data_IF_491431407606
#
_entry.id   IF_491431407606
#
_cell.length_a   1.000
_cell.length_b   1.000
_cell.length_c   1.000
_cell.angle_alpha   90.00
_cell.angle_beta   90.00
_cell.angle_gamma   90.00
#
_symmetry.space_group_name_H-M   'P 1'
#
loop_
_entity.id
_entity.type
_entity.pdbx_description
1 polymer ?
#
# COMPACT_ATOMS: atom_id res chain seq x y z
N UNK A 1 31.17 -11.87 -37.21
CA UNK A 1 29.11 -11.50 -37.74
C UNK A 1 28.45 -11.19 -36.24
N UNK A 2 27.89 -10.08 -36.30
CA UNK A 2 26.68 -9.75 -35.53
C UNK A 2 27.12 -9.89 -34.07
N UNK A 3 27.11 -9.01 -33.30
CA UNK A 3 27.06 -8.80 -31.44
C UNK A 3 25.61 -7.60 -31.93
N UNK A 4 24.85 -8.46 -31.41
CA UNK A 4 23.62 -7.56 -30.86
C UNK A 4 23.49 -7.39 -29.91
N UNK A 5 23.65 -5.66 -29.70
CA UNK A 5 23.29 -4.92 -28.65
C UNK A 5 22.23 -4.80 -28.73
N UNK A 6 20.94 -4.73 -28.60
CA UNK A 6 19.83 -4.32 -28.49
C UNK A 6 20.24 -2.53 -28.45
N UNK A 7 19.65 -2.00 -29.20
CA UNK A 7 19.82 -0.16 -29.38
C UNK A 7 18.21 -0.02 -28.62
N UNK A 8 19.10 1.17 -27.54
CA UNK A 8 17.52 1.35 -26.50
C UNK A 8 17.39 2.43 -26.72
N UNK A 9 16.84 2.78 -28.10
CA UNK A 9 16.22 4.71 -28.07
C UNK A 9 14.55 4.32 -27.78
N UNK A 10 14.43 4.93 -26.49
CA UNK A 10 13.17 5.64 -26.00
C UNK A 10 13.54 6.23 -24.36
N UNK A 11 13.65 7.54 -24.70
CA UNK A 11 14.37 9.12 -23.49
C UNK A 11 13.48 8.43 -22.16
N UNK A 12 14.53 7.80 -21.23
CA UNK A 12 14.67 7.90 -20.33
C UNK A 12 16.03 6.73 -19.35
N UNK A 13 16.99 7.37 -19.47
CA UNK A 13 18.31 7.16 -18.86
C UNK A 13 18.00 6.26 -17.20
N UNK A 14 17.65 5.05 -17.14
CA UNK A 14 16.86 4.60 -16.07
C UNK A 14 18.12 4.44 -15.14
N UNK A 15 18.55 5.36 -14.29
CA UNK A 15 19.34 5.38 -13.01
C UNK A 15 19.05 3.84 -12.18
N UNK A 16 19.66 2.81 -12.75
CA UNK A 16 19.12 1.58 -11.62
C UNK A 16 20.07 2.28 -10.71
N UNK A 17 19.23 1.54 -9.68
CA UNK A 17 19.96 1.88 -7.89
C UNK A 17 22.09 1.23 -7.94
N UNK A 18 22.50 1.69 -6.84
CA UNK A 18 24.12 1.18 -6.72
C UNK A 18 23.95 -0.38 -6.48
N UNK A 19 22.80 -0.70 -5.30
CA UNK A 19 22.31 -1.78 -5.02
C UNK A 19 22.38 -2.78 -6.78
N UNK A 20 21.44 -2.70 -7.27
CA UNK A 20 21.34 -3.28 -9.00
C UNK A 20 22.80 -3.65 -9.43
N UNK A 21 23.45 -2.28 -9.33
CA UNK A 21 24.87 -2.30 -9.99
C UNK A 21 25.64 -2.97 -9.33
N UNK A 22 25.40 -3.28 -8.43
CA UNK A 22 26.81 -4.35 -7.67
C UNK A 22 26.26 -5.91 -7.61
N UNK A 23 24.73 -6.02 -8.01
CA UNK A 23 24.56 -7.26 -8.14
C UNK A 23 25.51 -7.57 -9.69
N UNK A 24 24.76 -6.90 -10.22
CA UNK A 24 25.30 -6.99 -12.07
C UNK A 24 26.99 -6.76 -11.73
N UNK A 25 27.77 -6.36 -11.05
CA UNK A 25 29.29 -6.82 -11.14
C UNK A 25 29.57 -8.36 -10.06
N UNK A 26 28.81 -8.55 -9.52
CA UNK A 26 29.28 -9.83 -9.02
C UNK A 26 28.66 -11.28 -9.90
N UNK A 27 27.56 -10.85 -10.63
CA UNK A 27 27.20 -11.43 -11.40
C UNK A 27 28.48 -11.63 -12.95
N UNK A 28 28.82 -10.85 -13.05
CA UNK A 28 29.60 -10.64 -14.42
C UNK A 28 31.46 -10.74 -13.85
N UNK A 29 31.26 -11.49 -12.51
CA UNK A 29 32.47 -11.90 -11.78
C UNK A 29 33.23 -13.18 -12.76
N UNK A 30 34.48 -13.00 -13.24
CA UNK A 30 35.22 -14.09 -13.49
C UNK A 30 35.80 -15.11 -12.73
N UNK A 31 35.53 -16.81 -12.98
CA UNK A 31 35.47 -17.96 -12.36
C UNK A 31 34.42 -18.32 -11.24
N UNK A 32 33.80 -19.69 -11.52
CA UNK A 32 32.77 -19.61 -10.87
C UNK A 32 32.75 -19.92 -9.12
N UNK A 33 34.06 -20.29 -8.50
CA UNK A 33 33.72 -20.11 -7.10
C UNK A 33 33.87 -18.79 -6.42
N UNK A 34 34.76 -17.37 -7.09
CA UNK A 34 34.49 -16.53 -6.54
C UNK A 34 33.03 -16.06 -6.86
N UNK A 35 32.74 -16.11 -7.87
CA UNK A 35 31.24 -16.00 -8.33
C UNK A 35 30.17 -16.03 -7.10
N UNK A 36 30.28 -17.13 -6.76
CA UNK A 36 29.36 -17.83 -6.09
C UNK A 36 29.80 -17.42 -4.50
N UNK A 37 30.57 -17.61 -3.77
CA UNK A 37 30.83 -16.95 -2.75
C UNK A 37 30.58 -15.40 -2.78
N UNK A 38 30.96 -14.22 -3.50
CA UNK A 38 30.44 -13.28 -3.73
C UNK A 38 28.72 -12.93 -4.07
N UNK A 39 27.76 -14.00 -4.59
CA UNK A 39 26.78 -13.99 -4.49
C UNK A 39 26.07 -14.00 -3.18
N UNK A 40 26.34 -15.04 -2.89
CA UNK A 40 26.19 -15.51 -0.81
C UNK A 40 25.94 -14.49 -0.36
N UNK A 41 27.46 -13.61 -0.36
CA UNK A 41 27.49 -12.47 0.42
C UNK A 41 26.71 -11.25 0.20
N UNK A 42 26.28 -11.05 -1.09
CA UNK A 42 25.21 -9.92 -1.81
C UNK A 42 24.16 -10.58 -1.40
N UNK A 43 23.93 -11.64 -1.66
CA UNK A 43 22.44 -12.09 -0.99
C UNK A 43 21.91 -11.58 0.77
N UNK A 44 23.06 -12.25 1.74
CA UNK A 44 22.77 -11.98 3.03
C UNK A 44 23.23 -10.60 3.33
N UNK A 45 23.45 -9.52 2.21
CA UNK A 45 24.18 -8.37 3.08
C UNK A 45 22.72 -7.65 2.39
N UNK A 46 21.99 -8.03 1.14
CA UNK A 46 20.91 -7.26 0.74
C UNK A 46 19.61 -7.76 1.14
N UNK A 47 19.16 -8.85 1.42
CA UNK A 47 17.95 -9.64 1.24
C UNK A 47 18.03 -9.93 3.23
N UNK A 48 16.72 -9.73 3.68
CA UNK A 48 16.75 -10.52 5.16
C UNK A 48 16.22 -11.66 5.46
N UNK A 49 16.12 -12.40 6.44
CA UNK A 49 15.96 -13.62 6.73
C UNK A 49 14.92 -14.47 6.18
N UNK A 50 13.86 -13.41 5.54
CA UNK A 50 12.61 -14.05 4.75
C UNK A 50 12.69 -14.14 3.07
N UNK A 51 14.02 -13.25 2.91
CA UNK A 51 14.52 -12.83 1.86
C UNK A 51 14.15 -11.71 0.65
N UNK A 52 13.26 -11.08 1.67
CA UNK A 52 13.22 -9.49 1.37
C UNK A 52 14.06 -8.71 1.31
N UNK A 53 14.26 -7.51 0.21
CA UNK A 53 15.24 -7.02 -0.03
C UNK A 53 15.43 -5.94 0.61
N UNK A 54 16.37 -5.22 1.32
CA UNK A 54 16.43 -4.22 2.77
C UNK A 54 16.34 -2.80 2.03
N UNK A 55 17.16 -2.75 0.86
CA UNK A 55 17.77 -1.58 -0.04
C UNK A 55 17.48 -1.51 -1.45
N UNK A 56 17.00 -2.50 -1.93
CA UNK A 56 16.81 -2.75 -3.78
C UNK A 56 15.56 -2.04 -3.10
N UNK A 57 15.30 -0.76 -4.45
CA UNK A 57 13.83 -0.45 -4.73
C UNK A 57 13.12 -1.41 -5.22
N UNK A 58 12.14 -1.38 -4.81
CA UNK A 58 11.06 -2.43 -5.58
C UNK A 58 10.83 -2.29 -6.89
N UNK A 59 10.57 -1.74 -7.41
CA UNK A 59 10.97 -0.98 -8.80
C UNK A 59 11.99 -1.91 -9.57
N UNK A 60 12.62 -2.48 -8.97
CA UNK A 60 14.07 -3.45 -9.42
C UNK A 60 14.55 -4.70 -9.33
N UNK A 61 13.31 -5.02 -8.90
CA UNK A 61 13.44 -6.27 -8.24
C UNK A 61 13.09 -7.44 -9.16
N UNK A 62 12.10 -7.29 -10.22
CA UNK A 62 12.28 -8.42 -11.21
C UNK A 62 13.60 -8.21 -12.34
N UNK A 63 14.07 -7.38 -12.35
CA UNK A 63 15.73 -7.19 -13.19
C UNK A 63 16.37 -7.51 -12.11
N UNK A 64 16.80 -7.59 -10.73
CA UNK A 64 18.02 -8.46 -9.87
C UNK A 64 17.24 -10.15 -10.35
N UNK A 65 16.06 -10.36 -10.07
CA UNK A 65 15.59 -11.67 -10.23
C UNK A 65 15.97 -12.45 -11.87
N UNK A 66 15.85 -11.66 -12.76
CA UNK A 66 16.18 -11.82 -14.65
C UNK A 66 17.38 -12.42 -14.25
N UNK A 67 18.59 -11.30 -13.81
CA UNK A 67 20.62 -11.32 -13.64
C UNK A 67 20.28 -12.83 -12.86
N UNK A 68 19.39 -12.89 -11.80
CA UNK A 68 20.06 -14.11 -10.84
C UNK A 68 19.34 -15.26 -11.73
N UNK A 69 17.99 -15.23 -12.57
CA UNK A 69 18.35 -16.57 -13.44
C UNK A 69 19.02 -16.87 -14.40
N UNK A 70 19.32 -15.77 -14.78
CA UNK A 70 20.89 -16.36 -16.26
C UNK A 70 22.11 -16.65 -15.22
N UNK A 71 22.54 -15.85 -14.24
CA UNK A 71 23.19 -16.87 -13.34
C UNK A 71 23.22 -17.88 -13.15
N UNK A 72 22.43 -18.05 -12.58
CA UNK A 72 21.59 -19.81 -12.02
C UNK A 72 22.21 -20.75 -13.30
N UNK A 73 21.86 -20.38 -14.49
CA UNK A 73 22.23 -21.28 -15.81
C UNK A 73 23.21 -21.03 -16.08
N UNK A 74 24.22 -20.16 -16.38
CA UNK A 74 25.36 -19.81 -16.10
C UNK A 74 26.40 -20.71 -15.17
N UNK A 75 25.56 -21.04 -14.05
CA UNK A 75 26.80 -21.85 -12.83
C UNK A 75 26.47 -23.40 -12.93
N UNK A 76 24.84 -23.44 -13.26
CA UNK A 76 24.74 -24.77 -13.35
C UNK A 76 24.41 -26.01 -12.02
N UNK A 77 25.58 -26.62 -12.00
CA UNK A 77 25.69 -27.27 -10.50
C UNK A 77 26.64 -26.27 -9.56
N UNK A 78 27.59 -25.57 -9.99
CA UNK A 78 27.89 -24.90 -8.52
C UNK A 78 26.67 -24.50 -8.34
N UNK A 79 25.59 -24.31 -8.20
CA UNK A 79 24.78 -23.14 -7.70
C UNK A 79 23.93 -24.22 -6.91
N UNK A 80 24.16 -23.68 -5.39
CA UNK A 80 24.14 -24.60 -4.00
C UNK A 80 22.51 -24.07 -3.43
N UNK A 81 21.96 -25.26 -2.58
CA UNK A 81 20.62 -25.12 -2.25
C UNK A 81 20.11 -24.23 -1.15
N UNK A 82 20.76 -23.35 -0.97
CA UNK A 82 20.62 -22.68 0.09
C UNK A 82 20.93 -21.08 -0.82
N UNK A 83 21.73 -21.11 -1.67
CA UNK A 83 21.34 -19.94 -2.58
C UNK A 83 20.11 -19.85 -3.36
N UNK A 84 19.31 -20.91 -3.70
CA UNK A 84 18.06 -21.32 -4.23
C UNK A 84 16.61 -20.58 -3.02
N UNK A 85 17.19 -21.72 -1.84
CA UNK A 85 16.39 -21.24 -0.65
C UNK A 85 16.11 -19.68 -0.37
N UNK A 86 17.35 -18.92 -0.60
CA UNK A 86 17.79 -17.59 -0.75
C UNK A 86 16.94 -16.55 -1.42
N UNK A 87 16.97 -16.96 -2.96
CA UNK A 87 16.15 -16.42 -3.80
C UNK A 87 14.68 -16.38 -4.32
N UNK A 88 14.31 -17.98 -3.50
CA UNK A 88 12.82 -18.26 -3.32
C UNK A 88 12.03 -17.32 -2.42
N UNK A 89 12.83 -16.99 -1.41
CA UNK A 89 12.29 -15.99 -0.58
C UNK A 89 12.34 -14.40 -1.30
N UNK A 90 13.37 -14.19 -2.07
CA UNK A 90 13.22 -12.70 -2.75
C UNK A 90 12.29 -12.86 -3.88
N UNK A 91 11.87 -14.25 -4.51
CA UNK A 91 10.70 -14.31 -5.34
C UNK A 91 9.56 -13.92 -5.00
N UNK A 92 9.09 -14.71 -4.38
CA UNK A 92 8.00 -14.82 -2.80
C UNK A 92 7.70 -13.33 -2.71
N UNK A 93 8.77 -12.53 -2.42
CA UNK A 93 8.65 -10.89 -1.97
C UNK A 93 8.29 -10.31 -3.29
N UNK A 94 8.99 -10.78 -4.35
CA UNK A 94 8.64 -10.10 -5.31
C UNK A 94 7.02 -10.48 -6.41
N UNK A 95 6.64 -11.33 -5.90
CA UNK A 95 5.43 -11.76 -6.32
C UNK A 95 4.36 -10.74 -5.55
N UNK A 96 4.65 -10.43 -4.10
CA UNK A 96 3.58 -9.80 -3.40
C UNK A 96 3.86 -8.37 -3.97
N UNK A 97 4.69 -8.09 -4.44
CA UNK A 97 4.95 -6.46 -4.93
C UNK A 97 4.83 -6.44 -6.62
N UNK A 98 3.83 -7.09 -7.30
CA UNK A 98 4.11 -7.43 -8.56
C UNK A 98 2.63 -6.98 -8.90
N UNK A 99 2.65 -6.10 -9.79
CA UNK A 99 0.96 -5.41 -10.54
C UNK A 99 0.28 -6.87 -10.96
N UNK A 100 -1.03 -7.26 -11.23
CA UNK A 100 -1.14 -8.41 -12.01
C UNK A 100 -0.82 -8.46 -13.49
N UNK A 101 -0.54 -7.62 -14.02
CA UNK A 101 0.09 -7.66 -15.56
C UNK A 101 1.72 -8.03 -15.58
N UNK A 102 2.12 -7.97 -14.10
CA UNK A 102 3.58 -8.59 -14.24
C UNK A 102 4.55 -7.67 -14.21
N UNK A 103 3.89 -6.51 -14.15
CA UNK A 103 4.75 -4.79 -13.64
C UNK A 103 5.51 -5.01 -12.47
N UNK A 104 6.37 -4.36 -11.66
CA UNK A 104 6.71 -4.20 -10.25
C UNK A 104 5.84 -3.02 -10.25
N UNK A 105 5.19 -2.62 -8.97
CA UNK A 105 4.88 -1.36 -8.42
C UNK A 105 5.89 -0.41 -7.96
N UNK A 106 5.44 0.99 -8.02
CA UNK A 106 5.96 2.01 -8.33
C UNK A 106 7.20 2.45 -9.47
N UNK A 107 7.37 1.02 -10.28
CA UNK A 107 7.71 1.14 -11.89
C UNK A 107 7.04 1.03 -12.80
N UNK A 108 7.10 1.46 -14.14
CA UNK A 108 6.27 1.73 -14.89
C UNK A 108 5.77 0.36 -15.39
N UNK A 109 4.43 0.50 -16.39
CA UNK A 109 3.51 -0.77 -16.47
C UNK A 109 4.45 -1.74 -17.82
N UNK A 110 3.75 -2.79 -17.58
CA UNK A 110 4.34 -3.55 -18.41
C UNK A 110 5.47 -4.59 -18.02
N UNK A 111 6.00 -5.25 -18.25
CA UNK A 111 7.15 -6.69 -18.07
C UNK A 111 7.91 -6.84 -19.75
N UNK A 112 9.00 -7.07 -19.72
CA UNK A 112 9.77 -7.87 -20.63
C UNK A 112 9.71 -9.17 -20.64
N UNK A 113 10.12 -9.53 -21.90
CA UNK A 113 9.45 -11.20 -21.93
C UNK A 113 11.14 -12.02 -21.59
N UNK A 114 12.33 -11.71 -21.38
CA UNK A 114 13.41 -12.00 -20.58
C UNK A 114 12.74 -12.17 -19.18
N UNK A 115 12.28 -10.87 -18.12
CA UNK A 115 11.93 -11.16 -17.56
C UNK A 115 10.62 -12.40 -16.85
N UNK A 116 9.59 -11.82 -17.66
CA UNK A 116 9.02 -13.22 -18.02
C UNK A 116 9.57 -14.65 -17.78
N UNK A 117 10.23 -14.95 -18.31
CA UNK A 117 10.74 -15.96 -18.21
C UNK A 117 11.40 -16.31 -17.54
N UNK A 118 12.38 -15.89 -16.63
CA UNK A 118 12.82 -15.65 -14.96
C UNK A 118 11.95 -15.88 -14.48
N UNK A 119 10.78 -15.32 -14.26
CA UNK A 119 9.67 -15.55 -13.17
C UNK A 119 9.24 -17.09 -13.89
N UNK A 120 9.18 -17.50 -14.58
CA UNK A 120 8.53 -18.96 -15.23
C UNK A 120 9.68 -19.94 -14.25
N UNK A 121 10.81 -19.44 -15.05
CA UNK A 121 11.69 -20.52 -14.39
C UNK A 121 11.75 -20.58 -13.18
N UNK A 122 12.23 -19.28 -12.20
CA UNK A 122 12.22 -19.46 -10.78
C UNK A 122 10.69 -20.54 -10.02
N UNK A 123 9.30 -20.25 -10.89
CA UNK A 123 7.77 -20.78 -10.72
C UNK A 123 8.31 -22.05 -10.67
N UNK A 124 8.94 -22.61 -11.97
CA UNK A 124 9.19 -24.44 -11.34
C UNK A 124 10.10 -25.04 -10.24
N UNK A 125 10.70 -23.67 -9.46
CA UNK A 125 11.40 -24.70 -8.57
C UNK A 125 11.13 -23.91 -7.41
N UNK A 126 9.73 -23.82 -6.63
CA UNK A 126 9.43 -23.49 -5.94
C UNK A 126 8.78 -24.27 -4.67
N UNK A 127 9.46 -24.50 -3.26
CA UNK A 127 8.93 -25.26 -2.44
C UNK A 127 7.35 -25.68 -2.17
N UNK A 128 6.53 -24.28 -2.60
CA UNK A 128 5.58 -24.31 -2.25
C UNK A 128 4.46 -24.29 -3.60
N UNK A 129 3.88 -25.51 -3.90
CA UNK A 129 3.64 -25.53 -5.38
C UNK A 129 1.78 -24.37 -5.64
N UNK A 130 1.19 -24.01 -4.79
CA UNK A 130 0.24 -22.53 -4.77
C UNK A 130 0.85 -21.26 -5.20
N UNK A 131 2.34 -21.32 -4.70
CA UNK A 131 2.48 -20.12 -5.58
C UNK A 131 2.84 -19.83 -7.43
N UNK A 132 3.35 -21.43 -7.52
CA UNK A 132 3.22 -21.38 -9.35
C UNK A 132 1.86 -21.23 -9.97
N UNK A 133 0.96 -21.90 -9.42
CA UNK A 133 -0.12 -21.61 -9.46
C UNK A 133 -0.70 -19.95 -9.92
N UNK A 134 0.08 -19.44 -8.87
CA UNK A 134 0.11 -16.95 -9.32
C UNK A 134 0.14 -17.05 -10.58
N UNK A 135 1.43 -17.81 -10.83
CA UNK A 135 2.54 -17.54 -12.16
C UNK A 135 1.56 -18.06 -13.55
N UNK A 136 0.65 -19.20 -13.42
CA UNK A 136 0.39 -19.82 -14.21
C UNK A 136 -0.78 -18.92 -14.56
N UNK A 137 -1.70 -18.47 -13.61
CA UNK A 137 -2.76 -17.26 -13.70
C UNK A 137 -2.28 -15.97 -14.32
N UNK A 138 -0.82 -15.88 -13.95
CA UNK A 138 -0.61 -14.30 -14.80
C UNK A 138 -0.15 -14.49 -16.30
N UNK A 139 0.95 -15.69 -16.14
CA UNK A 139 1.41 -15.53 -18.02
C UNK A 139 1.22 -17.24 -17.79
N UNK A 140 0.10 -17.53 -18.78
CA UNK A 140 -0.76 -19.03 -18.62
C UNK A 140 0.22 -20.14 -19.87
N UNK A 141 0.97 -20.84 -19.33
CA UNK A 141 1.51 -21.92 -20.50
C UNK A 141 0.55 -23.64 -20.43
N UNK A 142 1.04 -24.04 -21.34
CA UNK A 142 0.37 -25.32 -21.65
C UNK A 142 -0.03 -25.91 -20.31
N UNK A 143 0.54 -26.62 -19.31
CA UNK A 143 -0.04 -27.21 -18.61
C UNK A 143 -0.44 -25.87 -17.26
N UNK A 144 -1.47 -26.07 -16.73
CA UNK A 144 -2.17 -25.35 -15.37
C UNK A 144 -2.36 -25.84 -14.00
N UNK A 145 -1.26 -25.87 -13.57
CA UNK A 145 -1.79 -26.26 -11.71
C UNK A 145 -2.61 -25.86 -10.93
N UNK A 146 -3.72 -26.23 -10.49
CA UNK A 146 -4.71 -25.83 -9.60
C UNK A 146 -4.58 -26.21 -7.72
N UNK A 147 -3.62 -25.12 -8.10
CA UNK A 147 -3.63 -25.58 -5.79
C UNK A 147 -3.69 -23.77 -5.47
N UNK A 148 -4.63 -23.66 -4.39
CA UNK A 148 -5.10 -22.64 -3.71
C UNK A 148 -3.75 -21.58 -3.20
N UNK A 149 -3.69 -20.29 -3.97
CA UNK A 149 -2.67 -19.96 -3.38
C UNK A 149 -2.78 -19.27 -1.80
N UNK A 150 -1.64 -18.72 -1.68
CA UNK A 150 -1.46 -18.55 -0.22
C UNK A 150 -2.34 -17.11 0.03
N UNK A 151 -2.85 -16.58 1.12
CA UNK A 151 -2.93 -15.37 1.48
C UNK A 151 -1.42 -14.33 0.77
N UNK A 152 -2.43 -13.39 -0.08
CA UNK A 152 -1.03 -12.76 -0.88
C UNK A 152 -0.14 -11.86 0.21
N UNK A 153 -1.32 -10.99 0.77
CA UNK A 153 -0.89 -9.96 1.85
C UNK A 153 0.80 -10.19 2.61
N UNK A 154 1.46 -9.59 2.83
CA UNK A 154 2.84 -8.98 3.70
C UNK A 154 2.82 -7.84 4.10
N UNK A 155 3.45 -7.84 5.54
CA UNK A 155 4.32 -6.58 6.09
C UNK A 155 5.60 -7.43 6.53
N UNK A 156 6.65 -6.26 6.52
CA UNK A 156 7.72 -6.34 7.23
C UNK A 156 8.01 -5.79 8.94
N UNK A 157 8.60 -6.32 9.54
CA UNK A 157 8.60 -5.85 10.98
C UNK A 157 9.32 -4.69 10.93
N UNK A 158 10.89 -4.94 10.38
CA UNK A 158 11.92 -4.30 10.88
C UNK A 158 11.90 -2.87 10.25
N UNK A 159 10.85 -2.78 8.96
CA UNK A 159 10.96 -1.42 7.81
C UNK A 159 9.73 -1.47 7.29
N UNK A 160 8.77 -0.67 7.24
CA UNK A 160 7.62 -0.31 6.16
C UNK A 160 7.47 -0.54 4.93
N UNK A 161 7.76 -1.80 4.93
CA UNK A 161 7.42 -2.32 3.60
C UNK A 161 6.57 -3.05 3.48
N UNK A 162 5.31 -2.65 2.74
CA UNK A 162 3.85 -3.75 3.14
C UNK A 162 3.50 -3.76 1.48
N UNK A 163 2.50 -5.11 1.09
CA UNK A 163 1.59 -5.68 0.19
C UNK A 163 0.41 -5.72 0.90
N UNK A 164 -0.83 -4.76 1.14
CA UNK A 164 -1.57 -5.56 1.62
C UNK A 164 -2.89 -5.79 0.13
N UNK A 165 -3.69 -6.86 -0.06
CA UNK A 165 -3.73 -7.45 -1.44
C UNK A 165 -4.77 -8.61 -0.96
N UNK A 166 -6.14 -8.60 -1.80
CA UNK A 166 -7.05 -8.84 -0.97
C UNK A 166 -7.33 -10.90 -1.74
N UNK A 167 -6.36 -10.98 -3.12
CA UNK A 167 -6.67 -12.07 -3.93
C UNK A 167 -4.93 -11.90 -5.05
N UNK A 168 -4.97 -12.70 -5.68
CA UNK A 168 -3.61 -12.95 -6.84
C UNK A 168 -4.60 -12.78 -7.75
N UNK A 169 -5.99 -12.40 -8.05
CA UNK A 169 -6.57 -12.49 -9.53
C UNK A 169 -5.86 -11.48 -10.51
N UNK A 170 -6.28 -11.44 -11.37
CA UNK A 170 -6.20 -10.59 -12.29
C UNK A 170 -6.93 -8.81 -12.18
N UNK A 171 -7.58 -9.09 -11.54
CA UNK A 171 -8.37 -7.58 -10.97
C UNK A 171 -7.98 -7.87 -9.41
N UNK A 172 -7.53 -8.10 -9.35
CA UNK A 172 -7.30 -8.15 -7.32
C UNK A 172 -6.89 -6.80 -6.74
N UNK A 173 -7.46 -6.38 -5.52
CA UNK A 173 -7.38 -4.80 -5.15
C UNK A 173 -5.72 -5.29 -4.56
N UNK A 174 -5.46 -4.19 -4.04
CA UNK A 174 -3.65 -4.33 -4.03
C UNK A 174 -3.54 -2.62 -3.37
N UNK A 175 -2.83 -2.22 -2.22
CA UNK A 175 -2.09 -1.70 -2.03
C UNK A 175 -0.73 -1.71 -1.93
N UNK A 176 0.20 -1.40 -2.30
CA UNK A 176 1.98 -1.05 -1.27
C UNK A 176 2.51 0.33 -1.15
N UNK A 177 2.87 -0.53 0.11
CA UNK A 177 4.30 0.33 1.11
C UNK A 177 5.21 0.70 0.58
N UNK A 178 5.84 1.74 0.51
CA UNK A 178 7.50 1.56 0.89
C UNK A 178 8.05 2.79 1.73
N UNK A 179 7.86 2.79 2.88
CA UNK A 179 9.04 3.69 4.04
C UNK A 179 9.95 3.78 4.39
N UNK A 180 10.63 2.72 3.72
CA UNK A 180 12.26 2.87 4.20
C UNK A 180 12.99 3.89 3.71
N UNK A 181 13.21 4.75 2.34
CA UNK A 181 13.58 5.82 2.92
C UNK A 181 13.32 7.01 4.03
N UNK A 182 14.06 7.28 4.50
CA UNK A 182 13.64 8.60 5.32
C UNK A 182 12.74 9.92 4.59
N UNK A 183 12.01 9.92 5.66
CA UNK A 183 11.42 11.33 4.79
C UNK A 183 9.53 11.60 5.45
N UNK A 184 8.50 12.17 5.00
CA UNK A 184 7.52 12.72 5.00
C UNK A 184 7.22 11.91 4.16
N UNK A 185 7.27 11.44 3.30
CA UNK A 185 6.66 10.52 1.70
C UNK A 185 7.34 8.93 1.65
N UNK A 186 6.26 8.42 1.79
CA UNK A 186 6.09 7.14 1.56
C UNK A 186 5.83 6.66 -0.25
N UNK A 187 6.54 5.82 -0.46
CA UNK A 187 6.26 5.11 -2.00
C UNK A 187 4.79 4.20 -1.63
N UNK A 188 3.68 4.51 -2.60
CA UNK A 188 2.24 4.31 -2.56
C UNK A 188 1.94 4.06 -3.65
N UNK A 189 1.56 2.83 -3.83
CA UNK A 189 0.08 2.54 -4.84
C UNK A 189 -1.16 1.97 -4.69
N UNK A 190 -1.88 2.31 -5.36
CA UNK A 190 -3.15 1.63 -5.15
C UNK A 190 -3.66 1.07 -6.31
N UNK A 191 -4.03 -0.13 -6.39
CA UNK A 191 -4.46 -0.88 -7.51
C UNK A 191 -6.08 -1.50 -7.19
N UNK A 192 -6.96 -0.88 -7.84
CA UNK A 192 -8.56 -1.34 -7.87
C UNK A 192 -9.01 -1.83 -9.55
N UNK A 193 -9.62 -2.93 -9.75
CA UNK A 193 -9.98 -3.09 -10.66
C UNK A 193 -9.33 -3.21 -11.81
N UNK A 194 -7.81 -3.82 -11.35
CA UNK A 194 -6.92 -4.18 -12.38
C UNK A 194 -5.94 -2.75 -12.70
N UNK A 195 -6.75 -1.73 -12.23
CA UNK A 195 -6.21 -0.37 -12.33
C UNK A 195 -5.53 0.30 -11.43
N UNK A 196 -3.94 0.98 -11.63
CA UNK A 196 -3.79 2.14 -10.71
C UNK A 196 -4.30 3.47 -10.68
N UNK A 197 -4.49 3.54 -9.64
CA UNK A 197 -5.76 4.98 -9.33
C UNK A 197 -5.33 5.90 -8.60
N UNK A 198 -3.98 5.29 -8.01
CA UNK A 198 -3.23 6.54 -6.46
C UNK A 198 -1.79 6.06 -6.41
N UNK A 199 -1.01 7.33 -6.06
CA UNK A 199 0.20 6.69 -6.40
C UNK A 199 0.98 7.81 -7.26
N UNK A 200 2.67 7.77 -7.35
CA UNK A 200 3.42 6.56 -6.95
C UNK A 200 3.64 7.12 -5.36
N UNK A 201 3.06 8.07 -4.83
CA UNK A 201 3.91 8.68 -3.53
C UNK A 201 2.06 9.14 -2.24
N UNK A 202 2.77 9.02 -1.04
CA UNK A 202 1.73 10.03 -0.15
C UNK A 202 2.83 10.76 0.95
N UNK A 203 2.47 11.73 0.92
CA UNK A 203 3.29 12.41 1.82
C UNK A 203 2.13 13.07 2.74
N UNK A 204 2.68 13.49 4.07
CA UNK A 204 2.39 14.07 4.97
C UNK A 204 2.96 15.52 5.17
N UNK A 205 1.53 16.96 4.16
CA UNK A 205 2.11 17.82 4.28
C UNK A 205 2.18 18.51 5.66
N UNK A 206 3.36 18.67 6.22
CA UNK A 206 3.94 19.40 7.46
C UNK A 206 4.96 20.03 6.51
N UNK A 207 4.67 21.41 6.69
CA UNK A 207 5.40 22.19 5.99
C UNK A 207 7.05 22.52 6.76
N UNK A 208 7.31 21.60 7.42
CA UNK A 208 8.74 21.58 8.19
C UNK A 208 9.81 21.21 7.60
N UNK A 209 11.51 21.71 6.66
CA UNK A 209 12.50 21.02 6.47
C UNK A 209 13.63 20.86 7.84
N UNK A 210 12.60 20.57 8.95
CA UNK A 210 13.22 19.90 10.07
C UNK A 210 13.83 18.42 9.80
N UNK A 211 14.40 17.79 10.95
CA UNK A 211 15.00 16.35 11.16
C UNK A 211 14.01 15.34 10.64
N UNK A 212 14.15 14.80 9.70
CA UNK A 212 13.53 13.61 9.39
C UNK A 212 13.88 11.89 10.01
N UNK A 213 12.47 11.56 10.93
CA UNK A 213 13.12 10.41 11.70
C UNK A 213 13.26 9.20 10.50
N UNK A 214 13.56 8.28 11.11
CA UNK A 214 13.14 6.84 10.40
C UNK A 214 11.84 6.21 10.59
N UNK A 215 11.28 5.79 9.71
CA UNK A 215 9.96 5.26 9.81
C UNK A 215 10.25 3.72 10.57
N UNK A 216 9.01 3.60 11.07
CA UNK A 216 8.80 2.51 12.17
C UNK A 216 7.50 1.63 12.42
N UNK A 217 7.75 0.13 11.44
CA UNK A 217 6.33 -0.43 12.03
C UNK A 217 5.64 -0.57 13.14
N UNK A 218 4.68 -0.47 13.36
CA UNK A 218 3.98 -0.42 14.79
C UNK A 218 2.64 -1.68 14.47
N UNK A 219 2.16 -1.64 13.70
CA UNK A 219 1.56 -2.72 13.40
C UNK A 219 1.40 -3.29 12.26
N UNK A 220 0.88 -4.84 12.34
CA UNK A 220 0.28 -5.53 11.22
C UNK A 220 -0.87 -6.49 11.67
N UNK A 221 -1.44 -6.73 10.39
CA UNK A 221 -2.89 -7.21 10.76
C UNK A 221 -3.60 -7.69 9.62
N UNK A 222 -3.84 -9.38 9.31
CA UNK A 222 -3.98 -9.42 7.85
C UNK A 222 -4.91 -10.89 8.52
N UNK A 223 -6.09 -10.75 8.12
CA UNK A 223 -7.19 -11.75 8.40
C UNK A 223 -8.24 -12.00 7.05
N UNK A 224 -9.06 -12.79 7.28
CA UNK A 224 -9.89 -12.80 5.99
C UNK A 224 -10.90 -11.80 5.80
N UNK A 225 -11.26 -10.76 6.30
CA UNK A 225 -11.65 -9.38 5.87
C UNK A 225 -10.74 -7.99 5.48
N UNK A 226 -9.88 -7.80 6.11
CA UNK A 226 -9.21 -6.76 6.13
C UNK A 226 -7.58 -7.51 6.29
N UNK A 227 -6.94 -6.30 5.16
CA UNK A 227 -5.49 -6.15 6.20
C UNK A 227 -5.04 -4.85 6.55
N UNK A 228 -4.32 -4.42 7.75
CA UNK A 228 -3.97 -3.33 8.16
C UNK A 228 -2.10 -3.46 8.29
N UNK A 229 -1.57 -1.84 8.11
CA UNK A 229 -0.65 -1.96 8.28
C UNK A 229 -0.48 -0.52 9.18
N UNK A 230 0.22 -0.34 10.20
CA UNK A 230 0.66 1.33 10.92
C UNK A 230 1.89 1.03 10.99
N UNK A 231 2.02 2.69 10.49
CA UNK A 231 3.73 2.89 11.14
C UNK A 231 4.17 4.12 11.55
N UNK A 232 4.89 4.72 11.98
CA UNK A 232 5.46 5.84 12.88
C UNK A 232 6.38 6.23 12.36
N UNK A 233 6.74 7.70 11.85
CA UNK A 233 8.04 8.45 11.86
C UNK A 233 7.79 9.79 12.77
N UNK A 234 8.68 10.69 12.26
CA UNK A 234 9.07 12.33 13.07
C UNK A 234 9.26 12.81 11.61
N UNK A 235 8.52 14.07 11.44
CA UNK A 235 8.56 15.21 10.65
C UNK A 235 8.90 16.72 11.91
N UNK A 236 10.22 17.05 12.06
CA UNK A 236 10.34 17.53 12.79
C UNK A 236 10.20 17.18 14.21
N UNK A 237 9.46 18.50 14.80
CA UNK A 237 8.71 18.29 16.48
C UNK A 237 7.36 17.28 16.46
N UNK A 238 6.65 17.03 15.04
CA UNK A 238 5.58 16.07 15.14
C UNK A 238 5.83 14.84 14.70
N UNK A 239 5.45 14.11 15.81
CA UNK A 239 4.93 12.60 15.30
C UNK A 239 3.89 11.89 14.30
N UNK A 240 4.00 11.49 13.22
CA UNK A 240 3.14 10.95 12.46
C UNK A 240 2.65 9.44 12.49
N UNK A 241 1.66 9.46 12.92
CA UNK A 241 1.56 7.62 12.82
C UNK A 241 0.15 7.63 11.60
N UNK A 242 1.03 6.37 10.44
CA UNK A 242 0.50 6.81 9.16
C UNK A 242 -0.40 5.28 9.66
N UNK A 243 -1.63 5.09 8.52
CA UNK A 243 -2.23 3.84 8.34
C UNK A 243 -2.90 3.51 7.41
N UNK A 244 -2.97 2.35 6.63
CA UNK A 244 -3.84 2.11 5.47
C UNK A 244 -4.32 0.31 5.92
N UNK A 245 -5.29 0.83 5.27
CA UNK A 245 -6.21 -0.50 5.47
C UNK A 245 -6.62 -0.68 4.02
N UNK A 246 -6.84 -1.96 3.61
CA UNK A 246 -7.46 -2.73 2.72
C UNK A 246 -9.12 -3.71 3.05
N UNK A 247 -10.39 -3.73 2.64
CA UNK A 247 -10.87 -4.58 2.69
C UNK A 247 -10.61 -5.76 1.67
N UNK A 248 -11.03 -7.04 2.44
CA UNK A 248 -10.91 -7.59 1.20
C UNK A 248 -12.38 -8.29 0.73
N UNK A 249 -12.54 -8.05 -0.20
CA UNK A 249 -13.78 -8.57 -0.89
C UNK A 249 -15.13 -7.17 -0.98
N UNK A 250 -14.60 -6.20 -0.28
CA UNK A 250 -15.95 -5.17 -0.43
C UNK A 250 -15.42 -4.01 -1.32
N UNK A 251 -14.15 -4.02 -1.54
CA UNK A 251 -13.88 -2.98 -2.45
C UNK A 251 -13.79 -1.26 -1.54
N UNK A 252 -13.03 -1.54 -0.72
CA UNK A 252 -13.20 -0.42 0.31
C UNK A 252 -11.24 -0.30 0.83
N UNK A 253 -11.01 1.13 1.23
CA UNK A 253 -9.41 1.20 1.63
C UNK A 253 -9.73 2.24 2.55
N UNK A 254 -8.72 2.43 3.25
CA UNK A 254 -8.31 3.53 3.94
C UNK A 254 -6.87 3.63 4.55
N UNK A 255 -6.95 5.13 3.99
CA UNK A 255 -5.75 5.92 4.26
C UNK A 255 -5.68 7.08 5.39
N UNK A 256 -4.76 7.24 6.80
CA UNK A 256 -4.95 7.93 7.37
C UNK A 256 -3.85 8.77 7.97
N UNK A 257 -3.62 9.78 7.90
CA UNK A 257 -2.10 10.08 8.69
C UNK A 257 -3.01 10.79 10.02
N UNK A 258 -2.45 10.49 11.11
CA UNK A 258 -2.66 10.94 12.90
C UNK A 258 -1.24 11.60 13.11
N UNK A 259 -1.61 13.08 13.11
CA UNK A 259 -0.62 13.98 13.28
C UNK A 259 -0.24 14.52 15.40
N UNK A 260 0.77 14.35 15.75
CA UNK A 260 0.78 15.03 16.94
C UNK A 260 1.69 15.69 17.34
N UNK A 261 1.38 16.93 18.04
CA UNK A 261 2.49 18.14 18.20
C UNK A 261 2.22 19.48 17.79
N UNK A 262 0.84 19.84 17.67
CA UNK A 262 0.11 20.39 17.42
C UNK A 262 0.09 20.93 16.42
N UNK A 263 0.18 20.93 14.73
CA UNK A 263 0.67 21.37 13.45
C UNK A 263 -0.47 22.36 13.23
N UNK A 264 -1.60 23.10 13.99
CA UNK A 264 -2.15 23.92 13.53
C UNK A 264 -3.17 23.36 12.29
N UNK A 265 -2.83 22.76 10.78
CA UNK A 265 -3.24 22.11 10.21
C UNK A 265 -2.40 21.18 9.21
N UNK A 266 -3.09 20.01 9.28
CA UNK A 266 -2.78 18.88 8.97
C UNK A 266 -2.36 18.69 7.05
N UNK A 267 -1.98 18.17 6.29
CA UNK A 267 -2.24 17.68 5.30
C UNK A 267 -1.90 16.45 4.93
N UNK A 268 -2.31 15.58 3.92
CA UNK A 268 -2.10 14.66 2.98
C UNK A 268 -2.42 14.68 1.73
N UNK A 269 -1.39 14.32 1.00
CA UNK A 269 -1.19 14.23 -0.48
C UNK A 269 -0.65 13.24 -0.77
N UNK A 270 -1.94 12.98 -1.84
CA UNK A 270 -1.45 11.53 -2.45
C UNK A 270 -1.25 11.53 -4.15
N UNK A 271 -0.35 11.22 -4.64
CA UNK A 271 0.08 11.12 -6.08
C UNK A 271 -1.23 10.26 -6.92
N UNK A 272 -1.21 11.30 -7.98
CA UNK A 272 -2.32 10.59 -8.81
C UNK A 272 -1.01 10.17 -10.37
N UNK A 273 -1.27 8.66 -10.52
CA UNK A 273 -1.07 8.35 -12.10
C UNK A 273 -1.51 9.55 -13.20
N UNK A 274 -1.10 9.45 -14.06
CA UNK A 274 -1.21 9.97 -15.59
C UNK A 274 -2.44 9.71 -15.97
N UNK A 275 -3.14 10.54 -17.02
CA UNK A 275 -4.08 9.89 -17.12
C UNK A 275 -5.81 9.92 -16.13
N UNK A 276 -5.02 10.11 -15.20
CA UNK A 276 -6.25 9.57 -14.28
C UNK A 276 -6.83 11.44 -14.06
N UNK A 277 -8.08 11.74 -14.25
CA UNK A 277 -9.03 12.28 -13.68
C UNK A 277 -9.27 12.44 -12.73
N UNK A 278 -9.97 14.01 -11.98
CA UNK A 278 -10.23 14.43 -10.49
C UNK A 278 -12.09 14.95 -11.02
N UNK A 279 -12.65 14.58 -10.75
CA UNK A 279 -14.07 14.79 -10.82
C UNK A 279 -14.81 15.60 -9.56
N UNK A 280 -15.17 16.83 -8.95
CA UNK A 280 -15.29 16.84 -7.39
C UNK A 280 -17.19 16.44 -7.37
N UNK A 281 -17.62 15.90 -6.85
CA UNK A 281 -18.78 15.93 -6.38
C UNK A 281 -19.72 17.09 -6.23
N UNK A 282 -20.96 16.90 -7.01
CA UNK A 282 -21.88 18.27 -7.17
C UNK A 282 -21.64 18.68 -5.47
N UNK A 283 -22.52 17.62 -4.78
CA UNK A 283 -23.52 17.83 -3.29
C UNK A 283 -22.53 17.33 -2.43
N UNK A 284 -21.53 17.34 -2.37
CA UNK A 284 -20.23 16.66 -1.31
C UNK A 284 -19.57 17.01 -1.63
N UNK A 285 -18.76 16.69 -0.69
CA UNK A 285 -16.78 17.10 -0.92
C UNK A 285 -15.97 15.73 -0.82
N UNK A 286 -16.90 14.54 -1.55
CA UNK A 286 -15.86 13.59 -2.26
C UNK A 286 -15.20 14.14 -3.17
N UNK A 287 -14.50 13.21 -3.53
CA UNK A 287 -13.65 13.21 -5.49
C UNK A 287 -14.00 11.88 -6.28
N UNK A 288 -14.12 11.97 -7.50
CA UNK A 288 -14.31 10.68 -8.18
C UNK A 288 -13.06 10.61 -9.40
N UNK A 289 -12.08 9.53 -9.32
CA UNK A 289 -11.43 9.29 -10.63
C UNK A 289 -11.67 8.94 -11.30
N UNK A 290 -11.46 9.46 -12.54
CA UNK A 290 -11.90 9.00 -13.46
C UNK A 290 -10.81 8.63 -14.85
N UNK A 291 -11.11 7.78 -16.01
CA UNK A 291 -10.29 7.61 -16.55
C UNK A 291 -10.97 7.65 -18.01
N UNK A 292 -10.66 9.31 -18.83
CA UNK A 292 -10.98 9.61 -20.02
C UNK A 292 -12.76 9.66 -19.33
N UNK A 293 -13.65 9.93 -20.75
CA UNK A 293 -15.15 10.25 -20.85
C UNK A 293 -16.12 8.96 -20.16
N UNK A 294 -15.64 7.73 -20.13
CA UNK A 294 -16.35 6.53 -19.70
C UNK A 294 -15.95 5.49 -18.48
N UNK A 295 -16.38 5.36 -17.63
CA UNK A 295 -16.53 4.07 -16.96
C UNK A 295 -15.62 4.24 -15.33
N UNK A 296 -16.44 3.44 -14.14
CA UNK A 296 -16.14 3.10 -13.02
C UNK A 296 -14.97 4.04 -12.30
N UNK A 297 -15.29 4.89 -11.10
CA UNK A 297 -14.79 5.67 -10.43
C UNK A 297 -14.67 5.52 -8.69
N UNK A 298 -13.43 4.57 -8.45
CA UNK A 298 -12.99 5.01 -7.16
C UNK A 298 -13.78 6.72 -6.54
N UNK A 299 -13.91 6.52 -5.72
CA UNK A 299 -14.38 7.80 -4.97
C UNK A 299 -13.84 7.76 -3.61
N UNK A 300 -13.25 8.99 -3.69
CA UNK A 300 -12.37 9.48 -2.25
C UNK A 300 -12.86 10.14 -1.27
N UNK A 301 -13.37 10.30 -0.22
CA UNK A 301 -14.07 10.14 1.08
C UNK A 301 -13.23 11.40 1.96
N UNK A 302 -13.14 12.28 1.93
CA UNK A 302 -12.73 13.01 3.36
C UNK A 302 -13.45 13.33 4.52
N UNK A 303 -13.16 11.64 5.50
CA UNK A 303 -14.35 11.72 6.70
C UNK A 303 -13.84 12.71 7.80
N UNK A 304 -12.89 13.54 7.77
CA UNK A 304 -12.45 14.66 8.64
C UNK A 304 -13.03 15.94 8.29
N UNK A 305 -13.70 15.86 7.06
CA UNK A 305 -14.65 17.44 6.62
C UNK A 305 -15.78 16.60 6.58
N UNK A 306 -16.38 18.14 7.03
CA UNK A 306 -18.49 17.74 6.33
C UNK A 306 -18.43 17.32 5.73
N UNK A 307 -19.51 17.13 5.05
CA UNK A 307 -19.98 16.42 4.02
C UNK A 307 -20.30 17.14 2.80
N UNK A 308 -21.01 18.49 3.06
CA UNK A 308 -21.33 19.87 2.22
C UNK A 308 -20.02 21.12 2.59
N UNK A 309 -19.90 21.64 1.37
CA UNK A 309 -19.08 22.89 1.96
C UNK A 309 -20.32 23.87 2.45
N UNK A 310 -19.70 24.45 3.49
CA UNK A 310 -21.15 25.69 3.71
C UNK A 310 -20.12 27.40 3.42
N UNK A 311 -19.28 27.65 2.64
CA UNK A 311 -18.46 27.97 2.23
C UNK A 311 -17.71 28.84 4.09
N UNK A 312 -17.91 28.71 5.11
CA UNK A 312 -17.29 28.99 6.28
C UNK A 312 -15.94 28.03 6.80
N UNK A 313 -16.31 26.66 6.40
CA UNK A 313 -15.27 25.74 6.94
C UNK A 313 -14.12 25.81 6.45
N UNK A 314 -13.05 25.17 7.85
CA UNK A 314 -11.49 25.22 7.74
C UNK A 314 -11.56 23.65 6.75
N UNK A 315 -10.72 23.95 5.90
CA UNK A 315 -9.75 22.36 5.07
C UNK A 315 -10.72 22.41 3.70
N UNK A 316 -9.94 21.67 3.24
CA UNK A 316 -9.92 21.15 1.34
C UNK A 316 -9.67 19.96 1.39
N UNK A 317 -10.52 19.67 0.33
CA UNK A 317 -9.81 18.23 -0.48
C UNK A 317 -9.86 18.83 -1.60
N UNK A 318 -9.43 18.78 -2.63
CA UNK A 318 -8.89 18.84 -4.13
C UNK A 318 -8.11 18.44 -4.71
N UNK A 319 -8.06 18.84 -6.24
CA UNK A 319 -6.69 18.11 -6.72
C UNK A 319 -5.70 19.34 -6.89
N UNK A 320 -4.90 19.09 -7.02
CA UNK A 320 -3.39 19.92 -6.82
C UNK A 320 -2.32 19.79 -7.95
N UNK A 321 -2.00 19.99 -9.30
CA UNK A 321 -1.63 19.40 -10.19
C UNK A 321 -1.65 17.92 -10.25
N UNK A 322 -0.51 16.96 -9.93
CA UNK A 322 -0.99 15.84 -10.23
C UNK A 322 -1.01 14.88 -8.60
N UNK A 323 -1.72 15.47 -7.52
CA UNK A 323 -1.98 15.22 -6.60
C UNK A 323 -3.82 15.57 -5.97
N UNK A 324 -3.64 14.39 -5.35
CA UNK A 324 -5.14 14.77 -4.54
C UNK A 324 -4.52 15.19 -3.44
N UNK A 325 -5.20 16.80 -2.47
CA UNK A 325 -4.49 16.64 -1.35
C UNK A 325 -6.03 17.47 -0.63
N UNK A 326 -5.54 16.96 0.88
CA UNK A 326 -6.66 16.84 1.89
C UNK A 326 -5.70 17.56 2.85
N UNK A 327 -6.64 18.60 3.40
CA UNK A 327 -5.79 19.99 4.60
C UNK A 327 -7.20 19.69 5.59
N UNK A 328 -6.66 19.75 6.82
CA UNK A 328 -7.77 19.70 7.66
C UNK A 328 -7.20 20.35 9.22
N UNK A 329 -7.92 21.47 9.57
CA UNK A 329 -7.31 22.14 10.62
C UNK A 329 -7.36 21.17 11.97
N UNK A 330 -6.49 21.10 12.49
CA UNK A 330 -6.09 20.26 13.77
C UNK A 330 -5.94 21.37 15.57
N UNK A 331 -7.48 21.23 15.55
CA UNK A 331 -6.86 21.80 16.98
C UNK A 331 -6.89 21.01 18.26
N UNK A 332 -6.25 21.76 18.68
CA UNK A 332 -5.29 20.91 19.80
C UNK A 332 -3.98 20.35 19.15
N UNK A 333 -3.89 19.48 20.13
CA UNK A 333 -2.21 18.13 19.81
C UNK A 333 -2.41 17.31 19.00
N UNK A 334 -3.32 16.60 18.51
CA UNK A 334 -3.72 15.41 17.86
C UNK A 334 -4.71 15.85 16.89
N UNK A 335 -4.18 15.05 15.24
CA UNK A 335 -5.75 15.16 14.66
C UNK A 335 -5.63 14.25 14.01
N UNK A 336 -6.43 13.66 12.83
CA UNK A 336 -6.56 12.97 12.47
C UNK A 336 -7.34 12.64 11.11
N UNK A 337 -6.59 12.53 9.91
CA UNK A 337 -6.90 12.95 8.62
C UNK A 337 -7.13 11.59 8.05
N UNK A 338 -8.66 10.83 7.78
CA UNK A 338 -9.01 9.79 7.39
C UNK A 338 -9.62 10.02 5.76
N UNK A 339 -8.69 9.52 5.03
CA UNK A 339 -9.35 9.33 3.55
C UNK A 339 -9.98 7.90 3.02
N UNK A 340 -11.25 7.49 3.20
CA UNK A 340 -11.75 7.00 2.86
C UNK A 340 -11.99 6.76 1.43
N UNK A 341 -11.30 5.02 0.88
CA UNK A 341 -11.38 4.78 -0.46
C UNK A 341 -12.68 4.07 -1.14
N UNK A 342 -13.67 4.40 -1.96
CA UNK A 342 -14.51 3.24 -2.53
C UNK A 342 -14.47 3.13 -3.67
N UNK A 343 -14.20 2.30 -4.60
CA UNK A 343 -14.44 1.61 -6.03
C UNK A 343 -15.32 0.47 -6.24
N UNK A 344 -16.84 -0.11 -5.29
CA UNK A 344 -17.48 -0.72 -5.68
C UNK A 344 -18.18 0.13 -6.32
N UNK A 345 -18.87 -0.20 -7.82
CA UNK A 345 -19.60 0.32 -8.69
C UNK A 345 -20.99 0.58 -8.22
N UNK A 346 -21.47 -0.99 -7.84
CA UNK A 346 -23.08 -0.26 -7.26
C UNK A 346 -23.34 0.24 -5.56
N UNK A 347 -22.05 0.14 -5.13
CA UNK A 347 -21.87 0.99 -3.87
C UNK A 347 -22.37 2.14 -4.27
N UNK A 348 -21.23 3.18 -4.87
CA UNK A 348 -20.74 4.30 -5.24
C UNK A 348 -22.04 5.28 -6.31
N UNK A 349 -23.15 3.92 -6.90
CA UNK A 349 -24.78 4.76 -7.58
C UNK A 349 -25.51 4.84 -6.11
N UNK A 350 -25.45 4.32 -4.65
CA UNK A 350 -25.73 5.29 -3.52
C UNK A 350 -25.69 6.89 -3.32
N UNK A 351 -27.08 6.83 -2.89
CA UNK A 351 -26.73 8.08 -2.18
C UNK A 351 -25.69 8.21 -1.31
N UNK A 352 -24.52 8.78 -1.00
CA UNK A 352 -23.37 8.83 -0.24
C UNK A 352 -23.81 10.19 0.88
N UNK A 353 -23.98 9.26 2.24
CA UNK A 353 -23.60 10.39 3.19
C UNK A 353 -22.61 10.17 4.35
N UNK A 354 -21.60 10.81 4.67
CA UNK A 354 -20.78 10.80 6.52
C UNK A 354 -21.14 11.86 7.11
N UNK A 355 -20.87 11.46 8.21
CA UNK A 355 -20.59 12.62 9.45
C UNK A 355 -19.67 12.06 10.39
N UNK A 356 -19.10 12.94 11.33
CA UNK A 356 -18.61 12.72 12.15
C UNK A 356 -19.62 12.67 13.53
N UNK A 357 -19.16 11.51 14.58
CA UNK A 357 -20.09 10.95 15.25
C UNK A 357 -19.35 11.91 16.47
N UNK A 358 -20.35 12.00 17.88
CA UNK A 358 -20.19 12.59 19.22
C UNK A 358 -19.69 11.36 19.71
N UNK A 359 -18.53 11.25 20.22
CA UNK A 359 -18.01 10.51 21.49
C UNK A 359 -17.99 10.99 23.06
N UNK A 360 -18.11 9.71 23.67
CA UNK A 360 -18.18 10.35 24.97
C UNK A 360 -17.41 9.32 25.70
N UNK A 361 -16.64 9.90 27.04
CA UNK A 361 -15.88 9.47 27.57
C UNK A 361 -16.33 9.43 29.09
N UNK A 362 -17.35 7.96 29.90
CA UNK A 362 -18.51 8.29 31.07
C UNK A 362 -18.88 9.91 30.33
N UNK A 363 -19.72 10.15 31.13
CA UNK A 363 -20.81 11.82 31.03
C UNK A 363 -20.08 12.87 30.18
N UNK A 364 -18.87 13.22 29.36
CA UNK A 364 -17.87 13.76 28.78
C UNK A 364 -17.89 13.56 27.39
N UNK A 365 -17.82 14.10 26.85
CA UNK A 365 -17.86 14.69 25.06
C UNK A 365 -16.37 14.83 25.17
N UNK A 366 -15.85 13.97 24.07
CA UNK A 366 -14.57 13.82 23.65
C UNK A 366 -14.41 14.85 22.66
N UNK A 367 -12.99 15.79 22.85
CA UNK A 367 -12.54 16.44 21.93
C UNK A 367 -11.81 16.08 20.79
N UNK A 368 -11.97 16.68 19.63
CA UNK A 368 -11.24 15.28 18.49
C UNK A 368 -10.20 15.39 18.57
N UNK A 369 -8.70 15.69 19.29
CA UNK A 369 -7.85 15.29 19.86
C UNK A 369 -7.51 14.65 21.05
N UNK A 370 -9.20 13.76 21.46
CA UNK A 370 -9.16 12.60 22.25
C UNK A 370 -9.46 11.49 21.48
N UNK A 371 -10.44 11.78 20.67
CA UNK A 371 -10.88 10.37 19.88
C UNK A 371 -11.99 11.25 18.99
N UNK A 372 -11.70 10.12 17.55
CA UNK A 372 -12.86 10.27 16.58
C UNK A 372 -13.58 8.98 16.26
N UNK A 373 -15.32 9.18 15.90
CA UNK A 373 -15.59 8.58 15.41
C UNK A 373 -16.37 8.88 13.69
N UNK A 374 -16.47 8.29 12.97
CA UNK A 374 -17.25 8.30 11.81
C UNK A 374 -18.31 7.34 11.31
N UNK A 375 -19.76 7.81 10.51
CA UNK A 375 -20.58 7.20 10.03
C UNK A 375 -20.21 7.57 8.45
N UNK A 376 -20.17 6.03 7.49
CA UNK A 376 -20.50 6.39 6.36
C UNK A 376 -21.29 5.11 6.00
N UNK A 377 -22.37 6.24 5.06
CA UNK A 377 -23.52 5.56 4.46
C UNK A 377 -23.89 5.47 3.39
N UNK A 378 -23.89 4.59 2.50
CA UNK A 378 -24.56 4.21 0.81
C UNK A 378 -25.75 3.42 1.29
N UNK A 379 -26.56 4.64 0.49
CA UNK A 379 -28.24 4.41 0.70
C UNK A 379 -28.58 4.16 2.33
N UNK A 380 -29.82 2.72 2.42
CA UNK A 380 -29.93 2.49 3.52
C UNK A 380 -29.63 1.18 4.22
N UNK A 381 -28.93 0.39 2.99
CA UNK A 381 -28.85 -0.58 3.66
C UNK A 381 -27.15 -0.72 4.07
N UNK A 382 -26.27 0.05 3.83
CA UNK A 382 -24.91 -0.09 3.91
C UNK A 382 -24.38 1.19 5.06
N UNK A 383 -23.92 0.99 5.98
CA UNK A 383 -23.22 1.77 6.99
C UNK A 383 -22.28 1.32 7.38
N UNK A 384 -20.50 1.81 7.61
CA UNK A 384 -19.75 1.73 7.86
C UNK A 384 -19.39 2.54 8.85
N UNK A 385 -18.84 2.06 10.32
CA UNK A 385 -18.64 2.78 11.13
C UNK A 385 -16.87 2.77 11.52
N UNK A 386 -16.18 4.54 12.01
CA UNK A 386 -14.95 4.08 12.22
C UNK A 386 -14.52 4.52 13.48
N UNK A 387 -14.25 4.30 13.97
CA UNK A 387 -13.45 5.06 15.28
C UNK A 387 -12.12 4.63 15.59
N UNK A 388 -11.77 6.11 16.00
CA UNK A 388 -10.09 6.06 16.17
C UNK A 388 -10.23 6.70 17.67
N UNK A 389 -8.99 5.99 18.90
CA UNK A 389 -8.50 7.17 20.31
C UNK A 389 -7.01 7.61 19.51
N UNK A 390 -7.30 8.70 19.62
CA UNK A 390 -5.82 9.57 19.50
C UNK A 390 -4.92 9.70 20.58
N UNK A 391 -6.23 9.58 21.72
CA UNK A 391 -5.40 9.96 23.44
C UNK A 391 -5.11 8.13 23.75
N UNK A 392 -4.73 8.12 24.99
CA UNK A 392 -5.02 6.69 25.50
C UNK A 392 -6.06 6.04 25.50
N UNK A 393 -6.41 4.92 24.85
CA UNK A 393 -7.56 4.61 25.08
C UNK A 393 -7.94 3.91 26.25
N UNK A 394 -9.37 3.90 26.19
CA UNK A 394 -9.97 3.68 27.48
C UNK A 394 -11.71 3.64 27.06
N UNK A 395 -12.55 2.87 27.90
CA UNK A 395 -14.09 2.98 27.43
C UNK A 395 -14.46 4.50 26.84
N UNK A 396 -14.83 4.26 25.75
CA UNK A 396 -15.61 5.20 25.45
C UNK A 396 -17.04 4.85 24.35
N UNK A 397 -17.65 5.68 24.40
CA UNK A 397 -18.90 5.73 23.60
C UNK A 397 -19.31 6.25 22.61
N UNK A 398 -20.23 5.89 21.16
CA UNK A 398 -20.35 6.39 19.97
C UNK A 398 -21.92 5.91 19.59
N UNK A 399 -22.98 6.78 19.56
CA UNK A 399 -24.01 5.69 19.28
C UNK A 399 -24.92 4.70 19.42
N UNK A 400 -24.28 4.71 21.11
CA UNK A 400 -25.17 3.40 21.69
C UNK A 400 -24.12 2.38 21.68
N UNK A 401 -22.84 2.39 21.19
CA UNK A 401 -21.93 1.60 21.21
C UNK A 401 -20.72 2.04 22.04
N UNK A 402 -20.57 0.80 23.14
CA UNK A 402 -18.87 1.31 24.21
C UNK A 402 -18.11 0.46 23.40
N UNK A 403 -16.43 1.09 23.32
CA UNK A 403 -15.69 0.24 23.17
C UNK A 403 -14.35 0.90 23.69
N UNK A 404 -13.75 0.11 24.11
CA UNK A 404 -12.04 0.48 24.80
C UNK A 404 -10.67 0.39 24.10
N UNK A 405 -11.31 0.23 22.41
CA UNK A 405 -10.01 -0.29 21.35
C UNK A 405 -9.15 1.09 21.09
N UNK A 406 -8.64 0.84 20.65
CA UNK A 406 -7.54 1.62 20.12
C UNK A 406 -7.81 2.49 18.47
N UNK A 407 -8.50 1.06 18.31
CA UNK A 407 -8.63 1.77 16.46
C UNK A 407 -10.08 0.52 15.89
N UNK A 408 -11.38 0.55 15.93
CA UNK A 408 -12.62 -0.27 15.40
C UNK A 408 -13.22 0.38 14.43
N UNK A 409 -13.22 -0.60 13.08
CA UNK A 409 -14.12 -0.04 11.89
C UNK A 409 -14.81 -1.57 12.10
N UNK A 410 -15.92 -1.65 11.26
CA UNK A 410 -17.49 -2.15 11.40
C UNK A 410 -18.40 -1.79 10.55
N UNK A 411 -19.22 -2.64 10.44
CA UNK A 411 -20.85 -2.02 9.86
C UNK A 411 -21.84 -1.83 11.01
N UNK A 412 -23.05 -0.95 10.74
CA UNK A 412 -23.70 -0.59 11.60
C UNK A 412 -25.03 -2.33 10.70
N UNK A 413 -25.79 -3.60 11.64
CA UNK A 413 -26.21 -4.23 10.93
C UNK A 413 -28.13 -3.30 10.84
N UNK A 414 -29.41 -3.86 10.36
CA UNK A 414 -30.60 -3.50 10.02
C UNK A 414 -30.71 -2.89 11.71
N UNK A 415 -30.92 -3.41 12.54
CA UNK A 415 -31.53 -3.07 14.34
C UNK A 415 -30.47 -2.17 14.64
N UNK A 416 -29.15 -1.39 14.03
CA UNK A 416 -28.23 -0.39 15.06
C UNK A 416 -27.42 -0.87 15.34
N UNK A 417 -27.09 -2.20 15.30
CA UNK A 417 -25.93 -2.52 16.55
C UNK A 417 -24.53 -2.27 15.51
N UNK A 418 -23.23 -2.19 16.03
CA UNK A 418 -22.07 -2.64 14.91
C UNK A 418 -21.47 -4.10 15.25
N UNK A 419 -21.42 -4.49 13.97
CA UNK A 419 -20.72 -5.61 14.12
C UNK A 419 -19.14 -5.11 13.43
N UNK A 420 -17.89 -5.81 14.00
CA UNK A 420 -16.84 -5.31 14.33
C UNK A 420 -16.38 -6.22 13.45
N UNK A 421 -15.46 -5.29 12.23
CA UNK A 421 -14.75 -5.65 10.87
C UNK A 421 -13.43 -6.31 11.69
N UNK A 422 -12.83 -5.42 12.36
CA UNK A 422 -11.69 -5.59 13.26
C UNK A 422 -11.51 -4.61 14.32
N UNK A 423 -10.73 -5.22 15.36
CA UNK A 423 -10.59 -4.12 16.35
C UNK A 423 -9.23 -4.18 17.09
N UNK A 424 -8.82 -3.16 16.91
CA UNK A 424 -7.15 -3.07 17.79
C UNK A 424 -7.06 -2.85 19.12
N UNK A 425 -6.60 -3.36 19.68
CA UNK A 425 -6.40 -3.25 21.02
C UNK A 425 -5.57 -2.41 21.81
N UNK A 426 -5.24 -2.02 22.35
CA UNK A 426 -4.27 -1.10 23.00
C UNK A 426 -2.75 -1.95 23.38
#
# INVERSE_FOLDING_TARGET
MGSMVPDATVDEATHTSAVYQDLYRVAASSGQRDRVDRLGRWLDRELDSEGTPRRLPVREWSLCLTLLAETRQRLGASWSTELDARVEGFFLATLRFMRPDGSMMFGPNGIADPTKRALRSWAEHLSEPGFKTVIDWWFPGPEVIHSPPPLPASARTEHPLASLRADWSKSGDLMAIDHRPRGAETGFEFIGLGRTWLGPHWASGVDSVAALGRAKPSLWVSNYSVDLVEWSFRVGNLRVDRTALLFRGRRLALLADQIDGKPGVGAMRVGLPDGIDVIPAAVNRSLALTVGARVVSPRLIPLGLPYRSSGGERGTFQREGNEVVLRQPIEGRRGWLPLLISWESGRNRKTLVWKPLTVSEGPKICGAETAVAYRVAWGRDESLVIYRSLARPVPRSFLGHKTAARFLIGFFTKEGNVEPILTVQA
#
